data_IF_763901830876
#
_entry.id   IF_763901830876
#
_cell.length_a   1.000
_cell.length_b   1.000
_cell.length_c   1.000
_cell.angle_alpha   90.00
_cell.angle_beta   90.00
_cell.angle_gamma   90.00
#
_symmetry.space_group_name_H-M   'P 1'
#
loop_
_entity.id
_entity.type
_entity.pdbx_description
1 polymer ?
#
# COMPACT_ATOMS: atom_id res chain seq x y z
N UNK A 1 -14.38 15.82 -9.61
CA UNK A 1 -13.55 16.36 -8.37
C UNK A 1 -12.48 15.97 -7.59
N UNK A 2 -12.44 14.73 -7.60
CA UNK A 2 -11.43 14.09 -6.85
C UNK A 2 -10.18 14.12 -7.63
N UNK A 3 -10.38 13.50 -8.90
CA UNK A 3 -9.25 13.67 -9.87
C UNK A 3 -8.02 15.01 -10.05
N UNK A 4 -8.38 16.36 -9.92
CA UNK A 4 -8.32 17.40 -9.73
C UNK A 4 -7.62 17.51 -8.25
N UNK A 5 -8.46 16.90 -7.13
CA UNK A 5 -7.64 17.15 -5.69
C UNK A 5 -6.38 16.59 -6.21
N UNK A 6 -6.27 15.34 -6.58
CA UNK A 6 -4.93 14.60 -6.60
C UNK A 6 -4.29 15.22 -7.37
N UNK A 7 -4.32 15.71 -8.42
CA UNK A 7 -3.38 16.85 -9.71
C UNK A 7 -3.07 17.92 -8.97
N UNK A 8 -3.73 18.56 -7.72
CA UNK A 8 -3.15 19.40 -7.29
C UNK A 8 -2.06 19.06 -6.33
N UNK A 9 -2.54 18.72 -5.16
CA UNK A 9 -2.01 17.96 -4.29
C UNK A 9 -0.60 16.93 -4.42
N UNK A 10 -0.93 16.79 -5.51
CA UNK A 10 0.58 15.88 -6.17
C UNK A 10 2.16 16.86 -6.64
N UNK A 11 1.08 18.00 -6.99
CA UNK A 11 1.61 18.96 -8.00
C UNK A 11 2.43 20.01 -6.81
N UNK A 12 2.04 19.97 -5.75
CA UNK A 12 2.15 20.89 -4.96
C UNK A 12 3.21 20.02 -3.13
N UNK A 13 3.39 18.98 -3.27
CA UNK A 13 3.77 18.28 -2.14
C UNK A 13 4.82 17.33 -2.89
N UNK A 14 5.70 16.79 -1.93
CA UNK A 14 6.54 16.37 -1.77
C UNK A 14 5.92 14.32 -2.05
N UNK A 15 6.31 13.56 -3.12
CA UNK A 15 5.48 12.16 -2.71
C UNK A 15 5.04 11.56 -1.71
N UNK A 16 6.00 11.80 -0.81
CA UNK A 16 5.57 11.29 0.62
C UNK A 16 4.43 12.08 1.57
N UNK A 17 4.71 13.28 0.87
CA UNK A 17 3.59 14.29 2.03
C UNK A 17 2.29 14.08 1.24
N UNK A 18 2.14 14.25 0.02
CA UNK A 18 1.31 14.04 -0.99
C UNK A 18 -0.03 12.40 -0.70
N UNK A 19 1.14 11.36 -0.48
CA UNK A 19 0.69 10.07 -0.29
C UNK A 19 0.22 9.99 1.27
N UNK A 20 1.00 10.34 2.38
CA UNK A 20 0.53 11.14 4.22
C UNK A 20 -1.17 11.30 3.54
N UNK A 21 -1.35 12.97 2.70
CA UNK A 21 -2.42 13.43 2.54
C UNK A 21 -3.64 12.45 2.11
N UNK A 22 -3.27 11.70 1.39
CA UNK A 22 -4.49 10.92 0.40
C UNK A 22 -4.75 10.08 1.53
N UNK A 23 -3.83 9.35 2.51
CA UNK A 23 -3.94 8.30 3.30
C UNK A 23 -4.83 8.62 4.61
N UNK A 24 -4.72 9.84 4.99
CA UNK A 24 -5.07 10.69 5.88
C UNK A 24 -6.77 10.86 5.37
N UNK A 25 -7.20 11.14 4.14
CA UNK A 25 -8.21 11.52 3.84
C UNK A 25 -9.35 10.30 3.34
N UNK A 26 -8.69 9.11 3.17
CA UNK A 26 -8.94 8.06 3.10
C UNK A 26 -9.50 7.31 4.93
N UNK A 27 -8.60 7.45 5.81
CA UNK A 27 -9.02 7.38 6.88
C UNK A 27 -10.05 7.99 7.62
N UNK A 28 -10.12 9.33 7.32
CA UNK A 28 -10.97 10.45 8.04
C UNK A 28 -12.40 9.83 7.45
N UNK A 29 -12.36 10.05 5.82
CA UNK A 29 -13.79 9.15 5.12
C UNK A 29 -14.62 8.25 5.71
N UNK A 30 -13.75 6.93 6.19
CA UNK A 30 -14.09 5.71 6.13
C UNK A 30 -14.23 6.05 8.06
N UNK A 31 -13.94 6.60 8.78
CA UNK A 31 -14.43 7.22 10.23
C UNK A 31 -15.87 8.64 10.18
N UNK A 32 -15.91 8.65 9.21
CA UNK A 32 -17.66 9.56 8.74
C UNK A 32 -18.17 8.83 8.19
N UNK A 33 -17.85 7.42 7.71
CA UNK A 33 -18.81 6.60 6.77
C UNK A 33 -19.15 6.76 5.53
N UNK A 34 -18.58 8.14 5.15
CA UNK A 34 -18.55 8.07 3.54
C UNK A 34 -17.79 6.96 2.73
N UNK A 35 -18.39 6.59 1.58
CA UNK A 35 -18.26 5.25 0.56
C UNK A 35 -18.37 3.95 1.37
N UNK A 36 -19.49 4.19 2.21
CA UNK A 36 -19.68 2.86 2.91
C UNK A 36 -20.37 1.58 1.75
N UNK A 37 -20.97 2.03 0.47
CA UNK A 37 -21.60 1.29 0.21
C UNK A 37 -20.32 1.11 -1.64
N UNK A 38 -19.22 1.87 -1.48
CA UNK A 38 -18.67 2.15 -2.55
C UNK A 38 -18.04 0.30 -2.53
N UNK A 39 -17.84 -0.24 -4.07
CA UNK A 39 -17.48 -1.60 -4.07
C UNK A 39 -15.79 -1.61 -3.80
N UNK A 40 -15.17 -1.04 -3.89
CA UNK A 40 -13.96 -0.77 -3.56
C UNK A 40 -13.31 -0.70 -2.41
N UNK A 41 -13.60 -0.37 -1.48
CA UNK A 41 -13.89 0.07 -0.14
C UNK A 41 -14.76 -0.40 0.99
N UNK A 42 -15.72 -0.98 0.24
CA UNK A 42 -16.88 -1.60 0.94
C UNK A 42 -16.38 -2.55 2.32
N UNK A 43 -15.16 -3.66 1.98
CA UNK A 43 -14.92 -4.70 2.67
C UNK A 43 -14.34 -4.29 3.91
N UNK A 44 -13.94 -2.95 4.11
CA UNK A 44 -13.47 -2.74 5.06
C UNK A 44 -14.50 -2.63 6.56
N UNK A 45 -15.62 -2.23 6.07
CA UNK A 45 -16.64 -2.48 7.02
C UNK A 45 -17.12 -4.12 7.56
N UNK A 46 -16.81 -4.97 6.38
CA UNK A 46 -16.96 -6.14 6.98
C UNK A 46 -15.85 -7.03 7.72
N UNK A 47 -14.57 -6.63 7.39
CA UNK A 47 -13.72 -7.29 7.88
C UNK A 47 -13.46 -7.48 9.54
N UNK A 48 -14.25 -6.99 10.32
CA UNK A 48 -14.79 -7.86 11.58
C UNK A 48 -15.41 -9.02 11.26
N UNK A 49 -16.15 -9.67 10.80
CA UNK A 49 -17.29 -10.26 10.23
C UNK A 49 -16.42 -11.65 9.41
N UNK A 50 -14.90 -11.22 8.50
CA UNK A 50 -14.13 -11.91 7.50
C UNK A 50 -13.08 -12.50 8.82
N UNK A 51 -12.78 -11.88 9.77
CA UNK A 51 -11.54 -12.33 10.23
C UNK A 51 -11.93 -12.53 11.70
N UNK A 52 -11.44 -13.53 12.70
CA UNK A 52 -11.85 -13.65 14.24
C UNK A 52 -10.56 -12.93 15.25
N UNK A 53 -10.98 -12.54 16.21
CA UNK A 53 -10.26 -12.45 17.34
C UNK A 53 -8.97 -13.06 17.47
N UNK A 54 -7.98 -12.80 17.59
CA UNK A 54 -6.58 -13.86 17.83
C UNK A 54 -6.16 -14.13 16.63
N UNK A 55 -6.87 -14.12 15.66
CA UNK A 55 -6.68 -14.65 13.85
C UNK A 55 -5.22 -14.17 13.48
N UNK A 56 -4.35 -15.23 12.95
CA UNK A 56 -2.97 -14.61 12.03
C UNK A 56 -3.70 -13.99 10.57
N UNK A 57 -3.67 -13.35 10.49
CA UNK A 57 -3.70 -12.63 8.80
C UNK A 57 -2.71 -12.02 8.00
N UNK A 58 -2.99 -12.29 6.48
CA UNK A 58 -1.66 -11.33 5.84
C UNK A 58 -2.27 -10.59 4.94
N UNK A 59 -1.86 -9.32 4.60
CA UNK A 59 -2.46 -8.51 3.52
C UNK A 59 -0.94 -8.25 2.46
N UNK A 60 -1.45 -8.82 1.82
CA UNK A 60 -0.55 -8.58 0.17
C UNK A 60 -1.02 -7.58 -0.52
N UNK A 61 -0.16 -6.84 -0.91
CA UNK A 61 0.12 -5.89 -0.97
C UNK A 61 -0.84 -4.20 -0.26
N UNK A 62 -0.25 -4.56 0.45
CA UNK A 62 -1.10 -3.36 2.03
C UNK A 62 -0.67 -2.16 1.49
N UNK A 63 -0.14 -1.91 0.57
CA UNK A 63 -0.44 -0.36 0.16
C UNK A 63 -0.05 0.48 1.25
N UNK A 64 -0.90 1.74 1.19
CA UNK A 64 -0.57 2.94 2.87
C UNK A 64 -1.58 2.29 4.05
N UNK A 65 -1.38 0.69 4.04
CA UNK A 65 -2.19 0.13 5.22
C UNK A 65 -3.83 0.30 5.01
N UNK A 66 -4.85 0.31 4.14
CA UNK A 66 -5.93 0.80 3.98
C UNK A 66 -6.94 -0.32 4.32
N UNK A 67 -6.60 -1.74 4.51
CA UNK A 67 -6.92 -2.42 5.14
C UNK A 67 -6.15 -3.37 5.97
N UNK A 68 -5.39 -3.25 6.27
CA UNK A 68 -4.45 -3.69 7.16
C UNK A 68 -4.36 -2.88 8.82
N UNK A 69 -4.70 -1.62 8.93
CA UNK A 69 -5.39 -1.05 9.77
C UNK A 69 -6.55 -1.80 10.37
N UNK A 70 -7.99 -1.93 9.62
CA UNK A 70 -9.08 -2.66 10.20
C UNK A 70 -8.98 -3.77 10.56
N UNK A 71 -7.78 -4.70 9.60
CA UNK A 71 -7.43 -6.24 9.88
C UNK A 71 -6.75 -6.26 11.17
N UNK A 72 -5.69 -5.45 11.48
CA UNK A 72 -5.44 -5.45 12.93
C UNK A 72 -5.97 -4.96 13.78
N UNK A 73 -7.31 -4.29 13.97
CA UNK A 73 -8.09 -3.96 14.32
C UNK A 73 -9.19 -5.06 15.16
N UNK A 74 -9.60 -5.58 13.68
CA UNK A 74 -10.32 -6.77 13.88
C UNK A 74 -10.02 -7.69 14.37
N UNK A 75 -9.38 -8.33 14.35
CA UNK A 75 -8.27 -9.44 15.41
C UNK A 75 -7.04 -9.08 16.51
N UNK A 76 -7.45 -8.10 17.00
CA UNK A 76 -6.97 -7.73 18.60
C UNK A 76 -5.92 -7.77 18.47
N UNK A 77 -5.56 -7.84 20.02
CA UNK A 77 -3.89 -7.63 20.53
C UNK A 77 -3.29 -9.32 20.64
N UNK A 78 -4.15 -10.23 20.36
CA UNK A 78 -3.49 -11.47 20.37
C UNK A 78 -3.67 -12.09 19.13
N UNK A 79 -4.05 -11.42 18.23
CA UNK A 79 -3.69 -11.60 16.48
C UNK A 79 -2.28 -11.36 16.14
N UNK A 80 -2.25 -11.56 14.82
CA UNK A 80 -0.65 -11.25 14.05
C UNK A 80 -1.18 -10.99 12.58
N UNK A 81 -0.87 -9.55 12.04
CA UNK A 81 -0.86 -9.46 10.84
C UNK A 81 0.53 -9.33 10.32
N UNK A 82 0.99 -9.96 9.16
CA UNK A 82 1.53 -9.94 8.58
C UNK A 82 1.17 -8.63 6.92
N UNK A 83 1.80 -7.49 7.14
CA UNK A 83 1.38 -6.45 6.06
C UNK A 83 2.52 -6.06 5.13
N UNK A 84 2.36 -6.86 4.03
CA UNK A 84 3.21 -6.98 2.45
C UNK A 84 3.71 -5.94 1.74
N UNK A 85 4.52 -5.17 1.15
CA UNK A 85 3.95 -4.18 0.60
C UNK A 85 5.59 -3.85 0.25
N UNK A 86 6.04 -3.40 -1.40
CA UNK A 86 7.63 -3.86 -1.79
C UNK A 86 8.14 -2.42 -2.14
N UNK A 87 7.71 -1.71 -2.54
CA UNK A 87 7.47 -0.05 -2.98
C UNK A 87 7.97 1.06 -1.75
N UNK A 88 8.90 0.61 -1.70
CA UNK A 88 9.59 2.04 -1.09
C UNK A 88 9.17 3.23 -0.36
N UNK A 89 8.38 3.95 -1.68
CA UNK A 89 7.57 5.18 -1.06
C UNK A 89 6.48 5.15 -0.55
N UNK A 90 5.82 4.10 -0.86
CA UNK A 90 4.66 3.50 0.09
C UNK A 90 4.98 3.00 1.33
N UNK A 91 6.00 2.27 1.67
CA UNK A 91 6.53 1.48 2.55
C UNK A 91 6.40 2.51 4.16
N UNK A 92 7.20 3.45 3.75
CA UNK A 92 7.38 4.88 4.51
C UNK A 92 5.89 5.21 5.04
N UNK A 93 4.88 5.54 4.19
CA UNK A 93 3.51 5.88 4.54
C UNK A 93 3.11 4.67 5.57
N UNK A 94 3.43 3.62 5.08
CA UNK A 94 2.62 2.74 5.60
C UNK A 94 2.73 2.22 7.36
N UNK A 95 4.46 2.25 7.01
CA UNK A 95 4.93 2.63 8.60
C UNK A 95 3.89 3.68 9.34
N UNK A 96 4.24 4.70 9.01
CA UNK A 96 3.46 6.30 9.63
C UNK A 96 1.86 5.38 10.32
N UNK A 97 1.53 5.20 9.42
CA UNK A 97 0.13 4.82 9.10
C UNK A 97 -1.19 3.53 10.37
N UNK A 98 0.44 2.46 10.41
CA UNK A 98 0.63 1.32 11.21
C UNK A 98 1.12 1.63 12.57
N UNK A 99 2.00 2.97 12.74
CA UNK A 99 2.63 2.72 13.83
C UNK A 99 2.00 2.79 15.30
N UNK A 100 0.92 2.58 15.34
CA UNK A 100 0.16 2.63 16.62
C UNK A 100 -0.71 0.53 16.55
N UNK A 101 -0.54 0.24 15.77
CA UNK A 101 -0.54 -1.14 15.60
C UNK A 101 0.15 -2.36 16.41
N UNK A 102 0.51 -2.75 17.35
CA UNK A 102 1.69 -3.13 17.98
C UNK A 102 1.60 -5.14 17.57
N UNK A 103 -0.16 -5.08 16.77
CA UNK A 103 0.07 -6.61 15.81
C UNK A 103 0.09 -7.08 15.09
N UNK A 104 0.98 -5.50 14.17
CA UNK A 104 1.25 -5.63 12.83
C UNK A 104 2.80 -5.94 12.45
N UNK A 105 3.29 -6.67 11.64
CA UNK A 105 4.81 -7.09 11.36
C UNK A 105 5.16 -6.70 9.77
N UNK A 106 5.32 -5.43 8.95
CA UNK A 106 6.03 -4.85 7.90
C UNK A 106 6.71 -5.68 6.96
N UNK A 107 6.48 -6.41 5.69
CA UNK A 107 7.13 -6.85 5.11
C UNK A 107 7.65 -6.27 3.91
N UNK A 108 8.99 -6.03 3.76
CA UNK A 108 9.35 -4.74 2.65
C UNK A 108 9.87 -5.51 1.64
N UNK A 109 9.17 -6.44 1.39
CA UNK A 109 9.44 -7.31 -0.05
C UNK A 109 8.28 -7.85 -0.62
N UNK A 110 7.97 -7.84 -2.08
CA UNK A 110 7.05 -8.84 -3.03
C UNK A 110 7.51 -10.02 -2.51
N UNK A 111 5.94 -10.98 -2.56
CA UNK A 111 5.62 -12.60 -2.61
C UNK A 111 5.58 -13.00 -4.01
N UNK A 112 6.66 -14.08 -3.86
CA UNK A 112 6.60 -14.59 -5.51
C UNK A 112 7.43 -16.48 -5.18
N UNK A 113 7.70 -16.81 -6.50
CA UNK A 113 8.11 -18.49 -6.61
C UNK A 113 9.62 -18.25 -5.87
N UNK A 114 10.61 -17.36 -6.76
CA UNK A 114 11.88 -17.15 -6.02
C UNK A 114 12.39 -15.47 -5.69
N UNK A 115 13.59 -15.76 -4.95
CA UNK A 115 14.27 -15.20 -4.30
C UNK A 115 14.61 -14.37 -5.57
N UNK A 116 14.69 -12.76 -5.97
CA UNK A 116 15.23 -12.30 -6.60
C UNK A 116 15.25 -10.69 -6.25
N UNK A 117 15.99 -9.68 -6.40
CA UNK A 117 15.98 -8.56 -7.25
C UNK A 117 15.14 -7.97 -8.15
N UNK A 118 13.82 -7.50 -7.87
CA UNK A 118 13.07 -6.51 -8.98
C UNK A 118 13.19 -5.37 -8.70
N UNK A 119 12.59 -4.45 -9.93
CA UNK A 119 11.69 -3.21 -10.07
C UNK A 119 10.74 -2.76 -10.02
N UNK A 120 10.28 -2.28 -8.75
CA UNK A 120 8.37 -2.10 -8.78
C UNK A 120 8.73 -0.88 -9.96
N UNK A 121 7.77 -0.70 -10.71
CA UNK A 121 6.94 0.41 -11.60
C UNK A 121 5.65 0.88 -11.62
N UNK A 122 5.36 2.05 -11.40
CA UNK A 122 4.72 2.92 -11.51
C UNK A 122 4.19 4.10 -12.45
N UNK A 123 3.55 4.34 -13.57
CA UNK A 123 3.28 4.82 -14.66
C UNK A 123 2.38 5.73 -14.56
N UNK A 124 1.32 5.80 -13.57
CA UNK A 124 0.31 6.34 -13.49
C UNK A 124 0.31 8.10 -13.33
N UNK A 125 1.64 8.44 -12.78
CA UNK A 125 1.40 10.08 -13.06
C UNK A 125 1.62 10.88 -14.81
N UNK A 126 2.42 9.63 -15.63
CA UNK A 126 2.50 10.42 -16.88
C UNK A 126 1.22 10.41 -17.02
N UNK A 127 -0.22 8.77 -17.30
CA UNK A 127 -1.52 8.73 -17.57
C UNK A 127 -2.30 9.85 -16.77
N UNK A 128 -2.16 10.23 -15.56
CA UNK A 128 -3.32 10.41 -14.67
C UNK A 128 -2.71 12.07 -14.42
N UNK A 129 -1.07 12.13 -14.19
CA UNK A 129 -1.08 13.68 -13.87
C UNK A 129 -0.58 13.78 -12.04
N UNK A 130 -0.56 12.42 -11.46
CA UNK A 130 -0.47 11.85 -10.21
C UNK A 130 -0.26 10.78 -9.72
N UNK A 131 0.39 10.53 -8.95
CA UNK A 131 1.27 8.74 -8.38
C UNK A 131 -0.36 8.17 -7.83
N UNK A 132 -0.38 7.15 -8.90
CA UNK A 132 -2.00 6.10 -8.20
C UNK A 132 -0.94 4.91 -7.43
N UNK A 133 -1.97 5.01 -6.04
CA UNK A 133 -0.97 3.66 -5.46
C UNK A 133 -1.49 2.23 -5.35
N UNK A 134 -2.38 1.93 -6.31
CA UNK A 134 -2.85 0.71 -6.60
C UNK A 134 -2.31 0.23 -8.13
N UNK A 135 -1.73 1.00 -8.87
CA UNK A 135 -1.39 0.31 -9.73
C UNK A 135 0.12 0.30 -9.75
N UNK A 136 0.65 0.07 -9.01
CA UNK A 136 2.13 -0.44 -9.12
C UNK A 136 2.17 -2.00 -10.00
N UNK A 137 3.66 -2.07 -10.67
CA UNK A 137 3.74 -3.84 -11.37
C UNK A 137 5.69 -4.00 -11.30
N UNK A 138 5.93 -5.46 -11.32
CA UNK A 138 7.46 -5.41 -11.82
C UNK A 138 7.56 -5.25 -12.98
N UNK A 139 8.55 -4.14 -13.12
CA UNK A 139 9.26 -4.22 -14.36
C UNK A 139 10.07 -5.01 -15.06
N UNK A 140 10.21 -5.72 -15.98
CA UNK A 140 11.30 -6.10 -16.76
C UNK A 140 12.81 -5.47 -16.46
N UNK A 141 13.74 -6.02 -16.28
CA UNK A 141 15.35 -5.45 -15.89
C UNK A 141 16.08 -5.05 -17.21
N UNK A 142 15.34 -5.45 -18.38
CA UNK A 142 15.88 -5.22 -19.79
C UNK A 142 15.31 -3.86 -20.24
N UNK A 143 14.61 -2.87 -19.01
CA UNK A 143 14.30 -1.74 -19.58
C UNK A 143 15.31 -0.51 -18.87
N UNK A 144 16.57 -0.84 -18.66
CA UNK A 144 17.94 -0.17 -18.01
C UNK A 144 17.92 0.90 -19.44
N UNK A 145 17.25 1.28 -19.77
CA UNK A 145 17.71 2.82 -21.38
C UNK A 145 16.45 3.53 -21.53
N UNK A 146 15.93 5.10 -21.22
CA UNK A 146 15.71 5.88 -21.73
C UNK A 146 13.93 5.94 -20.91
N UNK A 147 14.03 6.81 -20.39
CA UNK A 147 13.17 7.63 -20.20
C UNK A 147 13.18 8.71 -18.87
N UNK A 148 14.05 10.27 -20.12
CA UNK A 148 14.34 11.24 -19.60
C UNK A 148 12.73 11.90 -19.17
N UNK A 149 12.59 12.01 -18.10
CA UNK A 149 11.58 12.20 -17.08
C UNK A 149 10.92 11.64 -16.29
N UNK A 150 11.23 10.39 -15.45
CA UNK A 150 11.13 9.63 -14.53
C UNK A 150 10.65 10.61 -13.41
N UNK A 151 10.13 10.89 -12.88
CA UNK A 151 10.26 11.31 -11.31
C UNK A 151 10.72 10.15 -10.03
N UNK A 152 11.19 10.34 -9.14
CA UNK A 152 11.41 9.37 -8.25
C UNK A 152 10.67 8.15 -7.42
N UNK A 153 9.21 8.61 -8.07
CA UNK A 153 8.52 7.98 -7.63
C UNK A 153 7.64 7.07 -8.90
N UNK A 154 8.26 6.50 -10.05
CA UNK A 154 8.06 5.51 -10.89
C UNK A 154 8.73 4.33 -11.09
N UNK A 155 10.17 4.22 -10.39
CA UNK A 155 10.49 3.42 -10.07
C UNK A 155 11.62 3.41 -8.89
N UNK A 156 10.96 1.72 -8.05
CA UNK A 156 11.69 1.48 -6.87
C UNK A 156 12.54 -0.13 -7.06
N UNK A 157 13.62 0.15 -6.50
CA UNK A 157 14.41 -1.19 -6.76
C UNK A 157 13.44 -1.91 -5.12
N UNK A 158 12.94 -3.65 -5.22
CA UNK A 158 12.08 -4.12 -3.93
C UNK A 158 12.99 -5.56 -3.97
N UNK A 159 12.82 -6.21 -2.69
CA UNK A 159 13.60 -7.83 -2.49
C UNK A 159 11.75 -8.29 -3.16
N UNK A 160 12.07 -9.72 -3.85
CA UNK A 160 11.44 -10.92 -4.00
C UNK A 160 11.21 -12.09 -3.11
N UNK A 161 10.51 -12.14 -2.55
CA UNK A 161 10.58 -13.35 -1.72
C UNK A 161 10.00 -14.85 -1.57
N UNK A 162 9.95 -15.99 -1.48
CA UNK A 162 9.51 -16.92 -1.53
C UNK A 162 8.11 -17.22 -0.13
N UNK A 163 6.92 -17.60 -0.91
CA UNK A 163 6.05 -17.20 -0.01
C UNK A 163 5.48 -18.08 0.94
N UNK A 164 6.54 -19.36 0.84
CA UNK A 164 6.66 -20.24 1.53
C UNK A 164 7.33 -19.86 3.39
N UNK A 165 7.78 -19.14 2.86
CA UNK A 165 8.50 -18.74 4.20
C UNK A 165 8.31 -17.67 5.37
N UNK A 166 6.87 -17.26 5.20
CA UNK A 166 6.42 -16.79 5.46
C UNK A 166 5.83 -17.38 7.21
N UNK A 167 5.73 -18.79 6.81
CA UNK A 167 4.97 -19.71 7.79
C UNK A 167 6.43 -21.03 8.33
N UNK A 168 7.23 -20.67 8.42
CA UNK A 168 8.30 -21.06 8.64
C UNK A 168 9.02 -20.25 9.91
#
# INVERSE_FOLDING_TARGET
MMRLIHKLLYRMLPLEGYLRVVSAMFFVWKRLGIGRYAEATEYVYHLPKLVGEGATAIDIGANLGYYSRYISQAIGESGRLYSVEPVAPILGVLRHNLRRCSNVEILPYALGEEEREIVMCNDTARYQGYFGTGQNFVGNAATEGESEGEQAGDRSPAQMRRGRELFS
#
